data_IF_647912135362
#
_entry.id   IF_647912135362
#
_cell.length_a   1.000
_cell.length_b   1.000
_cell.length_c   1.000
_cell.angle_alpha   90.00
_cell.angle_beta   90.00
_cell.angle_gamma   90.00
#
_symmetry.space_group_name_H-M   'P 1'
#
loop_
_entity.id
_entity.type
_entity.pdbx_description
1 polymer ?
#
# COMPACT_ATOMS: atom_id res chain seq x y z
N UNK A 1 -9.71 1.61 3.14
CA UNK A 1 -9.23 0.14 2.24
C UNK A 1 -8.39 -0.45 3.42
N UNK A 2 -8.62 -1.78 3.60
CA UNK A 2 -7.10 -2.40 4.39
C UNK A 2 -6.04 -2.43 3.48
N UNK A 3 -4.98 -3.69 4.04
CA UNK A 3 -4.14 -3.83 3.65
C UNK A 3 -4.26 -4.87 2.59
N UNK A 4 -5.01 -5.77 2.23
CA UNK A 4 -4.95 -6.91 1.48
C UNK A 4 -5.97 -6.33 -0.14
N UNK A 5 -6.91 -4.41 0.23
CA UNK A 5 -7.11 -3.94 -0.63
C UNK A 5 -6.30 -3.27 -1.48
N UNK A 6 -5.45 -2.98 -1.15
CA UNK A 6 -4.28 -1.88 -0.86
C UNK A 6 -3.33 -2.70 -1.92
N UNK A 7 -3.01 -3.72 -1.60
CA UNK A 7 -2.27 -4.44 -2.03
C UNK A 7 -2.62 -5.52 -3.79
N UNK A 8 -4.29 -5.89 -3.89
CA UNK A 8 -4.60 -5.58 -4.79
C UNK A 8 -4.51 -4.56 -5.80
N UNK A 9 -4.90 -3.44 -5.48
CA UNK A 9 -5.31 -2.14 -6.32
C UNK A 9 -3.69 -1.64 -6.73
N UNK A 10 -2.63 -2.20 -6.07
CA UNK A 10 -1.36 -2.41 -6.14
C UNK A 10 -0.52 -3.34 -7.07
N UNK A 11 -1.67 -4.62 -7.16
CA UNK A 11 -1.07 -5.50 -7.75
C UNK A 11 0.07 -6.47 -7.54
N UNK A 12 0.25 -6.09 -6.24
CA UNK A 12 1.57 -6.35 -5.81
C UNK A 12 1.17 -8.06 -4.19
N UNK A 13 2.43 -8.63 -3.76
CA UNK A 13 1.62 -9.17 -3.17
C UNK A 13 1.29 -9.21 -1.61
N UNK A 14 1.26 -9.75 -0.62
CA UNK A 14 0.65 -9.80 0.86
C UNK A 14 2.11 -9.35 1.35
N UNK A 15 3.16 -9.82 1.41
CA UNK A 15 3.73 -9.69 2.01
C UNK A 15 4.80 -8.10 1.79
N UNK A 16 4.68 -7.77 0.48
CA UNK A 16 4.88 -6.45 -0.49
C UNK A 16 4.40 -5.49 0.04
N UNK A 17 3.05 -5.50 0.37
CA UNK A 17 2.03 -4.57 0.98
C UNK A 17 2.29 -3.92 2.16
N UNK A 18 2.49 -5.18 3.01
CA UNK A 18 2.99 -5.15 4.65
C UNK A 18 4.17 -4.31 4.87
N UNK A 19 5.29 -4.50 3.67
CA UNK A 19 6.49 -3.38 3.93
C UNK A 19 5.88 -2.24 3.56
N UNK A 20 5.44 -1.76 2.13
CA UNK A 20 5.44 -0.99 1.68
C UNK A 20 3.89 0.13 3.14
N UNK A 21 3.05 -0.24 3.51
CA UNK A 21 2.47 0.12 4.67
C UNK A 21 3.11 0.51 6.11
N UNK A 22 4.40 0.08 6.00
CA UNK A 22 5.07 0.23 7.41
C UNK A 22 6.50 1.16 6.71
N UNK A 23 6.56 1.62 5.67
CA UNK A 23 7.73 2.49 5.33
C UNK A 23 7.49 4.00 5.20
N UNK A 24 8.60 4.36 5.38
CA UNK A 24 7.95 6.02 5.62
C UNK A 24 8.09 6.72 4.78
N UNK A 25 7.03 7.51 4.59
CA UNK A 25 5.99 8.72 3.78
C UNK A 25 5.02 7.79 3.30
N UNK A 26 4.37 6.30 3.32
CA UNK A 26 3.34 6.05 3.17
C UNK A 26 2.27 6.77 3.91
N UNK A 27 0.90 6.73 3.70
CA UNK A 27 -0.37 7.47 4.56
C UNK A 27 -0.55 6.44 6.06
N UNK A 28 -0.52 7.58 6.86
CA UNK A 28 -0.90 6.84 8.10
C UNK A 28 -1.86 6.48 8.22
N UNK A 29 -2.49 5.58 8.85
CA UNK A 29 -3.53 4.85 8.87
C UNK A 29 -4.77 5.78 9.81
N UNK A 30 -5.81 5.73 9.09
CA UNK A 30 -6.82 5.75 9.84
C UNK A 30 -7.68 5.84 11.00
N UNK A 31 -7.80 4.86 11.21
CA UNK A 31 -7.97 3.55 12.01
C UNK A 31 -7.33 2.39 12.60
N UNK A 32 -7.36 1.54 13.79
CA UNK A 32 -6.58 0.65 13.92
C UNK A 32 -8.09 -0.36 14.56
N UNK A 33 -8.29 -1.05 13.61
CA UNK A 33 -9.76 -2.03 13.72
C UNK A 33 -8.96 -3.66 14.74
N UNK A 34 -9.71 -4.39 15.02
CA UNK A 34 -9.16 -5.86 15.02
C UNK A 34 -8.69 -6.53 14.40
N UNK A 35 -9.03 -6.33 13.27
CA UNK A 35 -8.56 -7.15 12.04
C UNK A 35 -7.74 -6.50 11.47
N UNK A 36 -7.38 -4.74 12.23
CA UNK A 36 -6.20 -4.46 11.37
C UNK A 36 -6.34 -3.08 10.85
N UNK A 37 -5.30 -2.23 10.35
CA UNK A 37 -5.65 -1.07 9.85
C UNK A 37 -5.74 -0.54 8.56
N UNK A 38 -6.82 0.79 8.63
CA UNK A 38 -7.63 1.02 7.94
C UNK A 38 -7.12 2.41 7.66
N UNK A 39 -7.45 2.72 6.02
CA UNK A 39 -6.73 4.30 5.17
C UNK A 39 -7.88 4.47 4.74
N UNK A 40 -8.10 5.70 4.54
CA UNK A 40 -8.85 6.71 3.67
C UNK A 40 -8.08 6.30 2.22
N UNK A 41 -9.49 5.91 1.41
CA UNK A 41 -9.27 5.74 -0.09
C UNK A 41 -8.51 6.98 -0.71
N UNK A 42 -9.04 8.18 -0.19
CA UNK A 42 -8.21 9.01 -0.58
C UNK A 42 -6.96 9.19 -0.58
N UNK A 43 -6.37 9.59 0.61
CA UNK A 43 -5.14 9.35 1.22
C UNK A 43 -3.93 7.99 0.15
N UNK A 44 -4.39 7.40 0.31
CA UNK A 44 -3.85 5.62 -0.78
C UNK A 44 -3.97 5.83 -2.27
N UNK A 45 -4.94 6.68 -2.73
CA UNK A 45 -5.10 7.13 -4.20
C UNK A 45 -4.24 8.28 -4.89
N UNK A 46 -4.13 8.93 -3.59
CA UNK A 46 -3.29 10.65 -3.87
C UNK A 46 -1.26 9.85 -3.70
N UNK A 47 -1.56 8.71 -2.65
CA UNK A 47 0.41 8.74 -2.68
C UNK A 47 0.42 7.65 -3.75
N UNK A 48 -0.50 6.59 -3.94
CA UNK A 48 -0.35 5.38 -5.63
C UNK A 48 0.02 6.96 -6.97
N UNK A 49 -0.83 7.97 -7.15
CA UNK A 49 -0.39 8.75 -7.94
C UNK A 49 0.64 9.34 -7.73
N UNK A 50 1.34 9.86 -6.50
CA UNK A 50 2.43 10.13 -6.44
C UNK A 50 3.95 9.43 -6.75
N UNK A 51 3.72 8.30 -6.26
CA UNK A 51 4.84 7.16 -6.59
C UNK A 51 4.63 5.96 -6.85
N UNK A 52 3.95 6.19 -8.24
CA UNK A 52 3.21 5.10 -9.65
C UNK A 52 4.79 5.00 -10.16
N UNK A 53 5.68 6.12 -10.40
CA UNK A 53 6.56 5.63 -11.27
C UNK A 53 7.79 4.78 -10.52
N UNK A 54 8.10 4.97 -9.22
CA UNK A 54 8.73 4.55 -8.03
C UNK A 54 8.05 3.14 -8.06
N UNK A 55 7.03 2.68 -8.26
CA UNK A 55 6.39 1.29 -8.16
C UNK A 55 6.72 0.44 -9.35
N UNK A 56 6.66 0.94 -10.40
CA UNK A 56 7.16 0.72 -11.65
C UNK A 56 8.70 -0.06 -11.91
N UNK A 57 9.19 0.48 -11.34
CA UNK A 57 10.84 0.89 -11.15
C UNK A 57 11.40 -0.23 -9.94
N UNK A 58 10.35 -1.05 -9.18
CA UNK A 58 10.61 -2.37 -8.52
C UNK A 58 10.22 -3.66 -9.05
N UNK A 59 11.26 -4.26 -9.91
CA UNK A 59 10.83 -5.41 -10.73
C UNK A 59 10.86 -6.62 -10.09
N UNK A 60 10.95 -6.73 -8.69
CA UNK A 60 11.09 -7.99 -7.52
C UNK A 60 9.94 -8.75 -7.21
N UNK A 61 9.46 -9.20 -8.75
CA UNK A 61 8.74 -10.58 -8.82
C UNK A 61 8.90 -11.30 -10.10
N UNK A 62 10.00 -11.97 -10.03
CA UNK A 62 10.28 -12.61 -11.39
C UNK A 62 11.04 -13.81 -10.20
N UNK A 63 10.04 -14.92 -10.00
CA UNK A 63 10.43 -16.29 -9.69
C UNK A 63 9.35 -17.19 -10.34
#
# INVERSE_FOLDING_TARGET
>A
MGAGEIGRRLGVGPSRVQQLINRKGFPDPYDELDMGKVWRTADVEKWIREHRSDLAQDPEGSE
#
